data_IF_606525167970
#
_entry.id   IF_606525167970
#
_cell.length_a   1.000
_cell.length_b   1.000
_cell.length_c   1.000
_cell.angle_alpha   90.00
_cell.angle_beta   90.00
_cell.angle_gamma   90.00
#
_symmetry.space_group_name_H-M   'P 1'
#
loop_
_entity.id
_entity.type
_entity.pdbx_description
1 polymer ?
#
# COMPACT_ATOMS: atom_id res chain seq x y z
N UNK A 1 3.77 1.06 -24.88
CA UNK A 1 3.39 0.37 -23.50
C UNK A 1 3.39 1.38 -21.97
N UNK A 2 2.61 1.82 -21.83
CA UNK A 2 2.45 2.69 -20.61
C UNK A 2 3.49 2.09 -19.51
N UNK A 3 4.28 2.71 -19.17
CA UNK A 3 5.13 2.62 -17.17
C UNK A 3 4.08 2.52 -16.27
N UNK A 4 3.95 1.61 -16.03
CA UNK A 4 3.03 1.08 -14.97
C UNK A 4 3.67 1.74 -13.46
N UNK A 5 5.00 1.81 -13.24
CA UNK A 5 5.91 3.02 -12.60
C UNK A 5 4.76 4.47 -12.68
N UNK A 6 4.99 4.95 -13.75
CA UNK A 6 4.64 6.28 -13.75
C UNK A 6 3.09 6.53 -13.45
N UNK A 7 2.22 5.63 -13.33
CA UNK A 7 0.67 5.81 -13.07
C UNK A 7 0.56 6.04 -11.56
N UNK A 8 1.97 5.48 -10.29
CA UNK A 8 1.74 5.68 -9.03
C UNK A 8 2.41 7.27 -8.81
N UNK A 9 1.78 7.93 -7.94
CA UNK A 9 2.88 9.27 -7.16
C UNK A 9 4.06 8.98 -6.80
N UNK A 10 4.63 7.73 -6.52
CA UNK A 10 5.80 7.70 -5.67
C UNK A 10 6.85 7.23 -7.07
N UNK A 11 6.17 6.78 -8.66
CA UNK A 11 6.97 6.95 -9.20
C UNK A 11 7.82 5.68 -9.40
N UNK A 12 7.53 4.54 -8.94
CA UNK A 12 8.28 3.47 -8.98
C UNK A 12 7.45 2.30 -8.57
N UNK A 13 7.74 0.99 -9.21
CA UNK A 13 7.38 -0.44 -8.82
C UNK A 13 7.08 -0.51 -7.39
N UNK A 14 6.21 -1.19 -6.40
CA UNK A 14 6.00 -1.24 -5.52
C UNK A 14 7.21 -2.91 -4.96
N UNK A 15 7.34 -2.96 -3.77
CA UNK A 15 8.51 -3.95 -3.12
C UNK A 15 7.37 -4.69 -2.64
N UNK A 16 7.50 -6.09 -2.85
CA UNK A 16 6.82 -7.33 -2.00
C UNK A 16 7.03 -7.10 -0.34
N UNK A 17 8.08 -6.70 0.12
CA UNK A 17 8.23 -6.03 1.43
C UNK A 17 7.29 -4.73 2.00
N UNK A 18 6.83 -3.98 0.96
CA UNK A 18 5.51 -3.32 1.57
C UNK A 18 4.57 -3.23 1.98
N UNK A 19 3.57 -4.27 1.37
CA UNK A 19 2.73 -4.98 1.30
C UNK A 19 2.98 -6.00 3.01
N UNK A 20 3.95 -6.78 2.94
CA UNK A 20 4.02 -7.66 3.90
C UNK A 20 4.28 -6.65 5.63
N UNK A 21 4.67 -5.53 5.17
CA UNK A 21 5.30 -4.72 6.00
C UNK A 21 3.45 -4.13 6.63
N UNK A 22 3.03 -3.70 6.12
CA UNK A 22 1.27 -3.64 6.01
C UNK A 22 0.35 -4.76 6.34
N UNK A 23 1.04 -5.42 6.20
CA UNK A 23 0.06 -6.99 6.77
C UNK A 23 0.61 -6.70 7.99
N UNK A 24 1.70 -6.95 8.41
CA UNK A 24 2.26 -7.01 9.73
C UNK A 24 1.60 -6.04 10.60
N UNK A 25 1.22 -4.50 10.52
CA UNK A 25 1.11 -3.50 11.08
C UNK A 25 -0.63 -4.25 11.74
N UNK A 26 -1.06 -4.73 10.40
CA UNK A 26 -2.48 -4.91 10.70
C UNK A 26 -2.80 -5.82 11.12
N UNK A 27 -1.77 -7.17 11.76
CA UNK A 27 -2.01 -7.93 11.91
C UNK A 27 -1.83 -7.75 13.86
N UNK A 28 -1.10 -6.82 14.13
CA UNK A 28 -0.09 -6.36 15.54
C UNK A 28 -1.45 -5.38 16.14
N UNK A 29 -1.02 -5.38 17.40
CA UNK A 29 -1.78 -4.59 18.72
C UNK A 29 -1.66 -3.29 18.04
N UNK A 30 -1.02 -2.54 17.27
CA UNK A 30 -0.84 -0.99 17.09
C UNK A 30 -2.23 -0.50 16.23
N UNK A 31 -3.23 -1.61 15.51
CA UNK A 31 -4.11 -1.55 14.70
C UNK A 31 -5.16 -1.77 14.97
N UNK A 32 -5.10 -1.97 16.50
CA UNK A 32 -6.72 -2.70 17.43
C UNK A 32 -7.53 -1.92 17.14
N UNK A 33 -7.90 -0.82 16.98
CA UNK A 33 -8.93 0.38 16.44
C UNK A 33 -9.20 0.33 15.41
N UNK A 34 -8.15 -0.02 14.25
CA UNK A 34 -8.58 -0.23 12.95
C UNK A 34 -9.51 -1.24 12.11
N UNK A 35 -10.74 -1.45 12.31
CA UNK A 35 -11.66 -2.66 11.07
C UNK A 35 -12.32 -1.69 10.37
N UNK A 36 -12.68 -3.05 9.22
CA UNK A 36 -14.12 -2.62 8.16
C UNK A 36 -13.64 -1.64 7.36
N UNK A 37 -12.21 -1.46 6.91
CA UNK A 37 -11.58 -0.54 5.97
C UNK A 37 -10.65 -1.26 5.06
N UNK A 38 -10.07 -0.73 3.47
CA UNK A 38 -8.83 -1.17 2.87
C UNK A 38 -7.95 0.20 3.44
N UNK A 39 -6.69 -0.66 3.64
CA UNK A 39 -5.32 0.06 3.17
C UNK A 39 -5.46 -0.32 2.17
N UNK A 40 -4.93 1.00 0.84
CA UNK A 40 -4.15 0.75 0.15
C UNK A 40 -2.71 0.84 -0.19
N UNK A 41 -1.99 0.11 -0.32
CA UNK A 41 -0.53 -0.23 -0.84
C UNK A 41 -0.08 0.03 -1.67
N UNK A 42 -0.40 1.33 -2.66
CA UNK A 42 -0.35 1.50 -3.74
C UNK A 42 0.45 2.25 -4.86
N UNK A 43 1.21 3.07 -3.72
CA UNK A 43 1.92 4.16 -4.09
C UNK A 43 1.33 5.46 -4.66
N UNK A 44 -0.02 5.15 -4.48
CA UNK A 44 -0.72 6.61 -4.56
C UNK A 44 -2.00 6.44 -6.24
N UNK A 45 -1.76 5.40 -6.38
CA UNK A 45 -2.30 4.83 -7.65
C UNK A 45 -3.79 5.40 -7.39
N UNK A 46 -4.19 4.91 -6.63
CA UNK A 46 -5.95 5.22 -6.26
C UNK A 46 -6.55 6.32 -5.67
N UNK A 47 -5.11 7.44 -5.60
CA UNK A 47 -5.70 8.60 -4.75
C UNK A 47 -5.47 9.78 -5.42
N UNK A 48 -5.60 9.62 -6.32
CA UNK A 48 -5.21 10.44 -7.54
C UNK A 48 -6.50 10.99 -8.72
#
# INVERSE_FOLDING_TARGET
>A
MADIAALQPVNRMGRPTEVADAIAWLASPQASFVTGTILNVDGGYKAQ
#
